data_IF_987050373429
#
_entry.id   IF_987050373429
#
_cell.length_a   1.000
_cell.length_b   1.000
_cell.length_c   1.000
_cell.angle_alpha   90.00
_cell.angle_beta   90.00
_cell.angle_gamma   90.00
#
_symmetry.space_group_name_H-M   'P 1'
#
loop_
_entity.id
_entity.type
_entity.pdbx_description
1 polymer ?
#
# COMPACT_ATOMS: atom_id res chain seq x y z
N UNK A 1 1.05 -21.72 24.54
CA UNK A 1 2.02 -20.76 22.92
C UNK A 1 0.85 -19.99 22.25
N UNK A 2 1.38 -18.66 22.70
CA UNK A 2 0.50 -17.91 21.87
C UNK A 2 1.37 -17.33 20.59
N UNK A 3 -0.22 -17.58 19.53
CA UNK A 3 0.04 -17.72 18.25
C UNK A 3 0.18 -15.82 17.93
N UNK A 4 1.20 -15.52 17.81
CA UNK A 4 1.63 -14.21 17.54
C UNK A 4 0.96 -13.45 15.80
N UNK A 5 -0.19 -11.96 16.24
CA UNK A 5 -1.14 -12.33 15.08
C UNK A 5 -0.01 -11.71 14.09
N UNK A 6 0.46 -12.10 12.81
CA UNK A 6 0.89 -11.74 11.65
C UNK A 6 0.63 -9.75 11.42
N UNK A 7 1.98 -9.36 11.50
CA UNK A 7 1.52 -7.33 11.40
C UNK A 7 1.55 -7.30 9.51
N UNK A 8 0.73 -6.90 8.98
CA UNK A 8 0.63 -6.53 7.56
C UNK A 8 0.86 -5.12 7.33
N UNK A 9 1.58 -4.96 6.75
CA UNK A 9 1.89 -3.08 6.09
C UNK A 9 1.12 -3.55 4.32
N UNK A 10 0.24 -2.68 4.25
CA UNK A 10 0.08 -2.93 2.77
C UNK A 10 0.21 -1.19 2.12
N UNK A 11 0.81 -1.62 0.75
CA UNK A 11 1.63 -0.34 -0.31
C UNK A 11 0.73 -0.57 -1.21
N UNK A 12 -0.09 0.81 -1.75
CA UNK A 12 0.21 1.03 -2.84
C UNK A 12 0.18 1.67 -3.90
N UNK A 13 1.51 1.15 -4.53
CA UNK A 13 2.44 2.35 -5.79
C UNK A 13 1.41 2.37 -6.75
N UNK A 14 1.21 4.20 -7.33
CA UNK A 14 0.77 3.95 -8.77
C UNK A 14 1.67 4.75 -9.53
N UNK A 15 2.81 3.48 -9.98
CA UNK A 15 3.23 4.37 -11.47
C UNK A 15 3.12 3.96 -12.77
N UNK A 16 3.13 4.29 -13.71
CA UNK A 16 2.41 3.98 -14.85
C UNK A 16 0.73 3.69 -14.80
N UNK A 17 -0.01 4.28 -15.69
CA UNK A 17 -1.36 4.25 -16.04
C UNK A 17 -2.30 2.69 -16.11
N UNK A 18 -1.23 1.49 -15.88
CA UNK A 18 -2.00 0.25 -16.15
C UNK A 18 -2.45 -0.19 -14.85
N UNK A 19 -2.30 0.60 -14.05
CA UNK A 19 -3.44 0.41 -12.41
C UNK A 19 -4.25 1.24 -12.14
N UNK A 20 -5.04 1.85 -13.75
CA UNK A 20 -6.14 2.73 -13.79
C UNK A 20 -7.19 1.73 -12.85
N UNK A 21 -7.43 2.39 -11.56
CA UNK A 21 -9.21 1.74 -11.35
C UNK A 21 -10.33 1.29 -12.20
N UNK A 22 -10.64 0.92 -12.49
CA UNK A 22 -11.64 0.76 -13.58
C UNK A 22 -12.87 2.10 -13.62
N UNK A 23 -12.99 2.15 -14.14
CA UNK A 23 -14.05 3.69 -14.65
C UNK A 23 -15.20 3.13 -13.04
N UNK A 24 -15.46 3.96 -12.57
CA UNK A 24 -16.69 4.03 -11.46
C UNK A 24 -16.60 2.56 -10.31
N UNK A 25 -15.25 2.35 -10.03
CA UNK A 25 -15.15 1.78 -8.72
C UNK A 25 -14.69 2.48 -7.61
N UNK A 26 -15.31 2.65 -6.45
CA UNK A 26 -15.34 3.73 -5.13
C UNK A 26 -14.68 3.37 -4.13
N UNK A 27 -13.99 4.03 -3.46
CA UNK A 27 -12.86 3.93 -3.18
C UNK A 27 -12.93 2.99 -1.76
N UNK A 28 -14.02 3.52 -1.38
CA UNK A 28 -14.34 2.07 0.03
C UNK A 28 -14.40 0.79 -0.59
N UNK A 29 -15.16 0.40 -1.70
CA UNK A 29 -14.91 -0.78 -2.06
C UNK A 29 -14.01 -1.43 -2.13
N UNK A 30 -13.13 -1.08 -2.69
CA UNK A 30 -11.72 -1.52 -3.46
C UNK A 30 -10.83 -1.55 -1.63
N UNK A 31 -11.05 -0.63 -0.86
CA UNK A 31 -10.05 -0.59 0.52
C UNK A 31 -10.66 -1.99 0.94
N UNK A 32 -12.17 -2.10 0.84
CA UNK A 32 -13.07 -3.37 1.77
C UNK A 32 -12.40 -4.50 1.04
N UNK A 33 -12.85 -4.25 -0.34
CA UNK A 33 -12.12 -6.11 -0.86
C UNK A 33 -11.04 -6.18 -0.50
N UNK A 34 -9.81 -5.53 -0.82
CA UNK A 34 -8.45 -5.75 -0.11
C UNK A 34 -8.40 -6.05 1.71
N UNK A 35 -9.24 -5.49 2.40
CA UNK A 35 -9.32 -6.34 4.12
C UNK A 35 -10.06 -7.71 3.74
N UNK A 36 -11.12 -7.92 3.16
CA UNK A 36 -12.02 -8.99 2.68
C UNK A 36 -10.77 -10.26 2.24
N UNK A 37 -9.80 -9.81 1.54
CA UNK A 37 -9.30 -11.33 0.83
C UNK A 37 -8.35 -11.21 1.82
N UNK A 38 -7.55 -10.27 2.29
CA UNK A 38 -6.48 -10.55 3.34
C UNK A 38 -6.74 -11.09 5.04
N UNK A 39 -7.83 -11.14 5.25
CA UNK A 39 -8.62 -11.91 6.61
C UNK A 39 -8.94 -13.14 6.00
N UNK A 40 -9.14 -13.49 4.93
CA UNK A 40 -9.52 -14.42 4.21
C UNK A 40 -8.30 -15.68 4.22
N UNK A 41 -6.69 -14.96 3.81
CA UNK A 41 -6.01 -15.54 3.58
C UNK A 41 -4.98 -15.93 5.05
N UNK A 42 -4.70 -17.47 4.57
CA UNK A 42 -4.48 -18.80 5.43
C UNK A 42 -2.75 -18.36 6.28
N UNK A 43 -1.99 -17.47 5.17
CA UNK A 43 -0.57 -17.02 5.47
C UNK A 43 -0.52 -15.96 6.64
N UNK A 44 -1.96 -15.02 6.62
CA UNK A 44 -1.93 -13.70 6.98
C UNK A 44 -2.82 -13.32 8.01
N UNK A 45 -1.84 -13.63 9.30
CA UNK A 45 -2.75 -13.58 10.65
C UNK A 45 -2.89 -11.77 11.01
N UNK A 46 -3.87 -11.55 11.91
CA UNK A 46 -3.34 -10.26 12.08
C UNK A 46 -4.68 -8.93 11.41
N UNK A 47 -4.48 -7.69 12.16
CA UNK A 47 -5.13 -6.57 11.60
C UNK A 47 -3.95 -5.86 10.65
N UNK A 48 -4.30 -5.25 9.35
CA UNK A 48 -3.54 -4.18 8.80
C UNK A 48 -3.52 -3.32 9.44
N UNK A 49 -1.97 -2.80 9.83
CA UNK A 49 -1.64 -1.56 10.39
C UNK A 49 -0.95 -0.24 9.73
N UNK A 50 -1.10 -0.67 8.00
CA UNK A 50 -0.58 0.57 7.43
C UNK A 50 -1.08 0.24 6.22
N UNK A 51 -1.89 1.15 5.33
CA UNK A 51 -2.96 1.31 4.31
C UNK A 51 -2.35 2.27 3.44
N UNK A 52 -1.28 2.21 2.92
CA UNK A 52 -0.71 3.80 1.56
C UNK A 52 -0.89 3.90 0.69
N UNK A 53 -1.02 5.02 -0.16
CA UNK A 53 -1.76 5.10 -1.56
C UNK A 53 -0.63 6.08 -1.85
N UNK A 54 0.05 6.14 -2.94
CA UNK A 54 1.07 6.93 -3.16
C UNK A 54 0.80 7.72 -4.81
N UNK A 55 0.94 8.95 -5.14
CA UNK A 55 0.49 9.25 -6.33
C UNK A 55 0.41 10.79 -5.66
N UNK A 56 1.30 11.81 -7.30
CA UNK A 56 0.17 13.12 -7.36
C UNK A 56 -1.27 13.34 -7.12
N UNK A 57 -2.32 14.01 -6.33
CA UNK A 57 -3.27 14.08 -6.04
C UNK A 57 -3.20 15.77 -6.56
N UNK A 58 -2.31 16.51 -7.60
CA UNK A 58 -2.65 17.64 -7.47
C UNK A 58 -3.71 18.27 -8.79
N UNK A 59 -3.75 16.85 -9.51
CA UNK A 59 -4.87 16.64 -11.05
C UNK A 59 -6.39 15.85 -10.22
N UNK A 60 -6.38 15.66 -9.20
CA UNK A 60 -7.49 14.65 -8.81
C UNK A 60 -8.60 15.13 -8.13
N UNK A 61 -9.78 15.28 -8.54
CA UNK A 61 -10.75 16.24 -7.67
C UNK A 61 -11.29 15.63 -6.28
N UNK A 62 -11.51 16.97 -5.65
CA UNK A 62 -10.94 16.62 -3.96
C UNK A 62 -12.23 15.74 -3.58
N UNK A 63 -13.72 15.37 -3.92
CA UNK A 63 -14.45 14.45 -4.05
C UNK A 63 -13.90 13.14 -3.83
N UNK A 64 -12.93 12.71 -4.51
CA UNK A 64 -12.12 11.47 -4.90
C UNK A 64 -11.47 11.38 -3.87
N UNK A 65 -10.37 12.37 -3.62
CA UNK A 65 -9.43 12.39 -2.26
C UNK A 65 -10.01 12.08 -0.76
N UNK A 66 -11.31 12.34 -1.11
CA UNK A 66 -12.02 12.79 0.43
C UNK A 66 -12.45 11.53 0.71
N UNK A 67 -13.03 10.87 -0.30
CA UNK A 67 -13.55 9.51 -0.29
C UNK A 67 -12.29 8.68 0.86
N UNK A 68 -11.26 8.67 -0.11
CA UNK A 68 -10.06 7.70 0.48
C UNK A 68 -9.74 8.35 1.60
N UNK A 69 -10.32 9.49 2.31
CA UNK A 69 -9.60 9.57 3.66
C UNK A 69 -10.49 8.83 4.19
N UNK A 70 -11.65 9.32 4.16
CA UNK A 70 -12.69 8.74 4.78
C UNK A 70 -12.48 7.02 4.82
N UNK A 71 -12.04 6.28 3.98
CA UNK A 71 -11.15 5.10 4.20
C UNK A 71 -10.44 4.80 5.36
N UNK A 72 -10.03 5.35 5.71
CA UNK A 72 -8.60 5.20 6.75
C UNK A 72 -7.36 5.07 5.54
N UNK A 73 -6.92 5.01 4.50
CA UNK A 73 -6.03 5.03 3.39
C UNK A 73 -5.29 6.21 3.84
N UNK A 74 -4.14 6.15 4.18
CA UNK A 74 -3.18 6.89 4.18
C UNK A 74 -2.42 7.84 2.71
N UNK A 75 -3.24 8.89 2.69
CA UNK A 75 -2.47 9.35 1.08
C UNK A 75 -1.04 9.98 0.90
N UNK A 76 0.01 9.54 0.58
CA UNK A 76 0.98 9.93 0.34
C UNK A 76 1.15 10.87 -0.89
N UNK A 77 0.72 11.99 -0.81
CA UNK A 77 1.41 13.07 -1.90
C UNK A 77 2.91 13.05 -2.23
N UNK A 78 2.86 12.55 -3.66
CA UNK A 78 4.14 12.86 -4.36
C UNK A 78 4.10 13.93 -5.43
N UNK A 79 4.83 14.99 -5.23
CA UNK A 79 4.91 15.89 -6.55
C UNK A 79 6.17 15.54 -7.95
N UNK A 80 4.50 15.61 -9.01
CA UNK A 80 5.37 15.01 -10.40
C UNK A 80 6.75 16.14 -10.85
N UNK A 81 7.07 16.17 -9.80
CA UNK A 81 8.72 17.01 -10.53
C UNK A 81 9.86 15.83 -10.93
N UNK A 82 9.48 15.03 -9.94
CA UNK A 82 10.67 14.58 -10.08
C UNK A 82 10.71 12.73 -10.52
N UNK A 83 11.19 12.32 -11.46
CA UNK A 83 11.06 10.77 -12.23
C UNK A 83 11.24 9.73 -10.76
N UNK A 84 10.91 8.84 -10.37
CA UNK A 84 10.95 7.76 -9.05
C UNK A 84 10.59 8.89 -7.94
N UNK A 85 10.21 10.26 -7.65
CA UNK A 85 9.99 10.63 -5.95
C UNK A 85 8.65 9.36 -5.50
N UNK A 86 7.78 8.53 -6.17
CA UNK A 86 6.75 7.77 -5.55
C UNK A 86 7.43 6.55 -5.29
N UNK A 87 8.42 6.09 -5.92
CA UNK A 87 9.76 4.99 -5.70
C UNK A 87 10.33 4.75 -4.60
N UNK A 88 10.70 6.25 -4.58
CA UNK A 88 11.91 6.08 -3.39
C UNK A 88 10.79 6.36 -2.09
N UNK A 89 9.78 6.69 -1.82
CA UNK A 89 8.70 7.65 -0.92
C UNK A 89 8.46 5.81 -0.73
N UNK A 90 8.21 5.38 -1.37
CA UNK A 90 7.10 3.16 -1.23
C UNK A 90 8.55 2.87 -0.58
N UNK A 91 9.70 3.01 -1.41
CA UNK A 91 11.08 2.22 -0.84
C UNK A 91 11.05 2.46 0.69
N UNK A 92 11.18 3.93 1.12
CA UNK A 92 11.18 4.23 2.31
C UNK A 92 10.36 3.90 3.63
N UNK A 93 8.52 3.89 3.18
CA UNK A 93 8.03 3.16 3.89
C UNK A 93 8.10 1.71 3.75
N UNK A 94 8.54 0.77 3.47
CA UNK A 94 8.58 -0.53 2.80
C UNK A 94 9.81 -0.49 4.50
N UNK A 95 10.49 -0.10 4.33
CA UNK A 95 11.88 -0.38 5.07
C UNK A 95 11.76 0.29 6.41
N UNK A 96 10.63 1.43 6.61
CA UNK A 96 10.80 2.17 8.22
C UNK A 96 9.43 0.67 8.87
N UNK A 97 8.48 0.36 7.50
CA UNK A 97 7.77 -0.64 8.19
C UNK A 97 8.59 -1.64 8.52
N UNK A 98 9.38 -2.50 8.19
CA UNK A 98 10.59 -3.34 8.40
C UNK A 98 11.30 -2.95 9.98
N UNK A 99 11.76 -2.03 9.84
CA UNK A 99 12.37 -1.33 11.17
C UNK A 99 11.70 -1.36 12.34
N UNK A 100 9.72 -1.03 12.19
CA UNK A 100 8.96 -0.64 13.14
C UNK A 100 8.62 -1.92 13.75
N UNK A 101 8.22 -3.15 13.01
CA UNK A 101 7.70 -4.51 12.95
C UNK A 101 8.42 -5.51 12.88
N UNK A 102 9.13 -6.11 13.53
CA UNK A 102 9.68 -7.49 13.67
C UNK A 102 9.08 -8.75 12.89
N UNK A 103 9.57 -9.80 12.48
CA UNK A 103 9.01 -10.70 12.24
C UNK A 103 8.07 -11.73 13.77
N UNK A 104 6.81 -11.62 13.09
CA UNK A 104 6.02 -12.10 11.83
C UNK A 104 5.36 -11.00 11.25
N UNK A 105 5.52 -10.53 10.20
CA UNK A 105 4.99 -8.89 9.27
C UNK A 105 5.05 -9.89 7.86
N UNK A 106 3.96 -8.82 7.07
CA UNK A 106 3.83 -9.35 5.83
C UNK A 106 3.47 -7.82 5.01
N UNK A 107 4.17 -7.45 4.09
CA UNK A 107 4.08 -6.28 2.96
C UNK A 107 3.50 -7.09 2.01
N UNK A 108 2.43 -6.05 1.67
CA UNK A 108 1.20 -6.23 0.63
C UNK A 108 1.75 -5.35 -0.57
N UNK A 109 2.67 -5.36 -1.33
CA UNK A 109 2.70 -4.47 -2.58
C UNK A 109 1.78 -4.33 -3.89
N UNK A 110 1.14 -3.43 -4.00
CA UNK A 110 0.77 -3.71 -5.36
C UNK A 110 1.07 -2.53 -6.39
N UNK A 111 1.81 -2.64 -7.12
CA UNK A 111 2.42 -2.35 -7.88
C UNK A 111 2.76 -2.86 -9.77
N UNK A 112 2.65 -2.20 -10.85
CA UNK A 112 2.99 -2.23 -11.73
C UNK A 112 4.28 -2.48 -11.89
N UNK A 113 5.44 -2.30 -10.89
CA UNK A 113 6.49 -1.77 -11.44
C UNK A 113 7.65 -2.99 -10.74
N UNK A 114 8.45 -3.05 -12.13
CA UNK A 114 9.60 -4.44 -10.87
C UNK A 114 10.55 -3.91 -10.63
N UNK A 115 11.15 -2.51 -10.46
CA UNK A 115 12.05 -2.13 -9.77
C UNK A 115 11.78 -2.39 -8.23
N UNK A 116 10.81 -2.41 -8.08
CA UNK A 116 10.58 -2.83 -6.31
C UNK A 116 11.19 -4.38 -6.09
N UNK A 117 11.42 -5.36 -6.91
CA UNK A 117 11.71 -7.10 -7.08
C UNK A 117 12.63 -6.87 -5.88
N UNK A 118 13.74 -6.24 -5.99
CA UNK A 118 14.80 -6.33 -5.03
C UNK A 118 14.45 -6.04 -3.81
N UNK A 119 13.84 -5.01 -3.59
CA UNK A 119 13.69 -4.67 -2.31
C UNK A 119 12.76 -5.27 -1.28
N UNK A 120 11.61 -6.40 -2.00
CA UNK A 120 11.18 -7.78 -1.51
C UNK A 120 11.81 -8.30 -1.07
N UNK A 121 12.60 -8.72 -2.32
CA UNK A 121 13.47 -10.35 -1.84
C UNK A 121 14.47 -9.50 -0.91
N UNK A 122 15.04 -8.70 -0.60
CA UNK A 122 15.78 -8.24 0.75
C UNK A 122 15.14 -8.50 1.86
N UNK A 123 13.57 -7.46 2.03
CA UNK A 123 12.83 -8.00 3.30
C UNK A 123 12.27 -9.33 3.47
N UNK A 124 12.23 -10.43 2.33
CA UNK A 124 11.86 -11.54 2.79
C UNK A 124 12.71 -12.40 3.38
N UNK A 125 14.24 -11.87 3.70
CA UNK A 125 15.29 -12.55 4.51
C UNK A 125 15.58 -11.83 5.71
#
# INVERSE_FOLDING_TARGET
MMLCPSRLGFQIKRSKPNCSKPRNVRPEDVVRNIELVLGAHPAINGSIKRLSAYRDFSSSPMRLTEAYHRTGVNLVHVLNGRKDAADKAILVDMFLFALDYRRPATILLISGDIDFAHALHTLRH
#
